data_IF_092492000520
#
_entry.id   IF_092492000520
#
_cell.length_a   1.000
_cell.length_b   1.000
_cell.length_c   1.000
_cell.angle_alpha   90.00
_cell.angle_beta   90.00
_cell.angle_gamma   90.00
#
_symmetry.space_group_name_H-M   'P 1'
#
loop_
_entity.id
_entity.type
_entity.pdbx_description
1 polymer ?
#
# COMPACT_ATOMS: atom_id res chain seq x y z
N UNK A 1 10.83 -36.35 13.93
CA UNK A 1 9.73 -37.10 13.04
C UNK A 1 9.40 -36.04 12.14
N UNK A 2 9.80 -35.70 10.95
CA UNK A 2 9.32 -34.66 9.87
C UNK A 2 8.02 -35.31 9.14
N UNK A 3 7.29 -34.02 9.84
CA UNK A 3 5.99 -34.13 8.43
C UNK A 3 5.96 -33.15 7.50
N UNK A 4 5.90 -33.83 6.28
CA UNK A 4 6.11 -32.63 5.19
C UNK A 4 4.57 -32.09 4.95
N UNK A 5 4.42 -30.51 4.18
CA UNK A 5 3.49 -30.39 2.96
C UNK A 5 2.65 -29.50 3.78
N UNK A 6 1.80 -28.60 4.02
CA UNK A 6 0.53 -28.29 3.53
C UNK A 6 1.22 -27.14 3.18
N UNK A 7 0.96 -26.55 1.83
CA UNK A 7 0.36 -25.49 1.19
C UNK A 7 -0.75 -24.84 1.82
N UNK A 8 -1.40 -24.29 2.16
CA UNK A 8 -2.33 -23.50 2.78
C UNK A 8 -3.12 -22.74 0.99
N UNK A 9 -4.32 -23.08 0.67
CA UNK A 9 -4.81 -23.09 -0.27
C UNK A 9 -5.76 -21.79 0.48
N UNK A 10 -5.24 -20.45 -0.63
CA UNK A 10 -5.92 -19.18 0.23
C UNK A 10 -7.26 -19.12 -0.42
N UNK A 11 -8.08 -19.03 0.47
CA UNK A 11 -9.80 -18.78 0.65
C UNK A 11 -9.71 -17.06 0.51
N UNK A 12 -9.64 -16.68 -0.73
CA UNK A 12 -10.08 -15.11 -0.98
C UNK A 12 -11.52 -14.93 -1.92
N UNK A 13 -12.46 -16.10 -1.99
CA UNK A 13 -13.58 -16.04 -2.28
C UNK A 13 -14.59 -15.25 -1.82
N UNK A 14 -14.91 -14.95 -0.65
CA UNK A 14 -15.86 -14.40 0.11
C UNK A 14 -16.10 -12.81 -0.11
N UNK A 15 -14.90 -11.65 -0.74
CA UNK A 15 -15.12 -10.48 -0.51
C UNK A 15 -15.77 -9.97 -1.63
N UNK A 16 -15.24 -10.77 -3.21
CA UNK A 16 -15.56 -10.17 -4.39
C UNK A 16 -17.06 -10.69 -5.16
N UNK A 17 -18.12 -11.73 -3.86
CA UNK A 17 -19.02 -11.87 -4.50
C UNK A 17 -20.23 -11.49 -3.80
N UNK A 18 -20.44 -9.78 -3.52
CA UNK A 18 -21.50 -9.29 -3.53
C UNK A 18 -22.16 -8.10 -4.31
N UNK A 19 -21.78 -8.79 -5.25
CA UNK A 19 -22.55 -8.29 -7.17
C UNK A 19 -23.73 -9.03 -7.31
N UNK A 20 -24.41 -9.27 -7.27
CA UNK A 20 -25.68 -10.45 -7.92
C UNK A 20 -26.82 -11.33 -7.14
N UNK A 21 -27.56 -10.17 -7.07
CA UNK A 21 -29.60 -10.87 -6.61
C UNK A 21 -30.19 -9.70 -6.01
N UNK A 22 -30.42 -8.91 -6.86
CA UNK A 22 -31.96 -8.05 -6.82
C UNK A 22 -32.93 -8.69 -7.93
N UNK A 23 -33.37 -10.01 -7.76
CA UNK A 23 -34.69 -10.20 -7.87
C UNK A 23 -35.46 -11.24 -6.77
N UNK A 24 -36.58 -10.89 -7.33
CA UNK A 24 -38.35 -10.55 -8.29
C UNK A 24 -39.23 -10.80 -7.02
N UNK A 25 -39.62 -9.16 -7.27
CA UNK A 25 -41.20 -9.15 -7.31
C UNK A 25 -42.32 -8.83 -8.04
N UNK A 26 -43.28 -10.03 -8.65
CA UNK A 26 -43.40 -10.35 -10.03
C UNK A 26 -44.63 -9.06 -9.64
N UNK A 27 -44.93 -7.83 -10.72
CA UNK A 27 -46.40 -8.11 -10.82
C UNK A 27 -46.19 -7.30 -12.55
N UNK A 28 -46.83 -7.71 -13.47
CA UNK A 28 -47.26 -8.11 -14.71
C UNK A 28 -47.55 -7.16 -15.32
N UNK A 29 -47.67 -5.95 -16.17
CA UNK A 29 -48.52 -6.16 -17.81
C UNK A 29 -47.47 -4.57 -18.62
N UNK A 30 -47.74 -5.06 -19.85
CA UNK A 30 -47.85 -3.89 -20.97
C UNK A 30 -46.28 -3.49 -22.13
N UNK A 31 -47.21 -4.08 -23.26
CA UNK A 31 -46.25 -3.80 -24.00
C UNK A 31 -46.21 -2.11 -24.58
N UNK A 32 -45.12 -1.43 -25.18
CA UNK A 32 -45.38 -0.97 -26.42
C UNK A 32 -44.00 -0.91 -27.15
N UNK A 33 -44.16 -1.74 -28.96
CA UNK A 33 -43.00 -1.30 -29.81
C UNK A 33 -42.02 -0.29 -29.78
N UNK A 34 -40.67 -0.42 -29.66
CA UNK A 34 -40.19 0.79 -29.98
C UNK A 34 -38.31 -0.33 -30.20
N UNK A 35 -38.18 -0.11 -31.83
CA UNK A 35 -36.98 -0.58 -31.84
C UNK A 35 -35.86 0.11 -31.42
N UNK A 36 -34.46 -0.41 -30.76
CA UNK A 36 -33.70 0.21 -30.19
C UNK A 36 -32.12 -0.75 -30.55
N UNK A 37 -32.10 -0.08 -30.89
CA UNK A 37 -30.36 -0.38 -31.65
C UNK A 37 -29.32 -0.64 -30.07
N UNK A 38 -29.46 -1.36 -29.52
CA UNK A 38 -28.49 -0.94 -28.40
C UNK A 38 -28.45 -2.65 -27.42
N UNK A 39 -27.42 -3.81 -28.51
CA UNK A 39 -27.28 -4.79 -27.84
C UNK A 39 -25.50 -5.21 -27.93
N UNK A 40 -24.84 -4.14 -28.81
CA UNK A 40 -23.49 -5.28 -28.85
C UNK A 40 -22.31 -4.73 -27.64
N UNK A 41 -22.63 -3.77 -26.61
CA UNK A 41 -22.13 -3.75 -25.39
C UNK A 41 -22.08 -4.42 -24.68
N UNK A 42 -22.61 -5.82 -24.22
CA UNK A 42 -22.63 -6.23 -23.32
C UNK A 42 -21.69 -7.60 -23.46
N UNK A 43 -20.76 -7.83 -24.81
CA UNK A 43 -19.88 -8.73 -25.21
C UNK A 43 -18.55 -8.07 -25.27
N UNK A 44 -18.25 -6.63 -25.29
CA UNK A 44 -17.20 -6.36 -25.75
C UNK A 44 -16.10 -6.06 -24.87
N UNK A 45 -17.08 -5.90 -23.48
CA UNK A 45 -16.00 -5.81 -22.23
C UNK A 45 -15.50 -6.87 -21.31
N UNK A 46 -15.87 -8.18 -21.65
CA UNK A 46 -15.78 -9.21 -21.10
C UNK A 46 -14.26 -9.91 -21.95
N UNK A 47 -13.87 -9.81 -22.91
CA UNK A 47 -12.42 -9.36 -23.91
C UNK A 47 -11.84 -8.63 -23.70
N UNK A 48 -11.81 -7.30 -23.56
CA UNK A 48 -10.90 -6.35 -23.05
C UNK A 48 -10.47 -6.29 -21.95
N UNK A 49 -11.31 -6.85 -20.89
CA UNK A 49 -10.68 -7.62 -19.42
C UNK A 49 -10.11 -8.44 -19.25
N UNK A 50 -10.15 -9.53 -20.32
CA UNK A 50 -9.62 -11.27 -20.37
C UNK A 50 -7.91 -10.65 -21.37
N UNK A 51 -8.13 -9.91 -21.99
CA UNK A 51 -7.28 -9.25 -22.47
C UNK A 51 -6.53 -8.86 -21.85
N UNK A 52 -6.45 -8.01 -20.74
CA UNK A 52 -5.74 -7.18 -20.16
C UNK A 52 -5.33 -7.68 -18.83
N UNK A 53 -6.08 -9.12 -18.32
CA UNK A 53 -5.93 -10.04 -17.39
C UNK A 53 -4.85 -10.88 -17.71
N UNK A 54 -4.88 -11.46 -19.03
CA UNK A 54 -3.88 -12.24 -19.93
C UNK A 54 -2.76 -11.71 -20.07
N UNK A 55 -2.89 -10.13 -20.42
CA UNK A 55 -1.29 -9.33 -20.64
C UNK A 55 -0.40 -9.38 -18.89
N UNK A 56 -1.15 -8.96 -18.10
CA UNK A 56 -0.95 -8.66 -16.77
C UNK A 56 -0.38 -9.96 -16.42
N UNK A 57 -1.18 -11.43 -16.36
CA UNK A 57 -0.20 -12.34 -16.15
C UNK A 57 0.80 -12.81 -16.86
N UNK A 58 1.09 -12.49 -18.19
CA UNK A 58 2.00 -12.89 -18.67
C UNK A 58 3.01 -11.91 -18.43
N UNK A 59 2.85 -10.78 -18.16
CA UNK A 59 4.20 -9.98 -17.54
C UNK A 59 4.44 -9.82 -16.25
N UNK A 60 3.93 -10.90 -15.43
CA UNK A 60 3.90 -11.31 -13.58
C UNK A 60 4.65 -12.47 -14.01
N UNK A 61 4.03 -13.29 -14.78
CA UNK A 61 5.04 -14.99 -15.21
C UNK A 61 6.56 -14.80 -15.85
N UNK A 62 6.39 -13.81 -16.85
CA UNK A 62 7.67 -13.24 -17.22
C UNK A 62 8.72 -12.57 -16.57
N UNK A 63 7.74 -11.67 -15.86
CA UNK A 63 8.66 -11.15 -14.60
C UNK A 63 9.34 -12.14 -13.61
N UNK A 64 8.35 -12.99 -12.80
CA UNK A 64 8.59 -14.33 -12.08
C UNK A 64 10.05 -15.13 -12.65
N UNK A 65 9.53 -15.54 -13.90
CA UNK A 65 10.48 -16.25 -14.24
C UNK A 65 11.95 -15.75 -14.91
N UNK A 66 11.98 -14.49 -14.90
CA UNK A 66 13.43 -13.69 -15.10
C UNK A 66 13.95 -13.48 -13.62
N UNK A 67 12.99 -13.65 -12.91
CA UNK A 67 13.67 -12.84 -11.38
C UNK A 67 12.72 -14.17 -10.50
N UNK A 68 13.13 -15.00 -10.95
CA UNK A 68 13.54 -16.18 -9.74
C UNK A 68 13.92 -16.21 -8.84
N UNK A 69 13.34 -16.19 -7.66
CA UNK A 69 14.66 -16.07 -6.37
C UNK A 69 15.54 -16.68 -6.40
N UNK A 70 16.71 -16.19 -7.20
CA UNK A 70 18.12 -16.96 -7.13
C UNK A 70 17.71 -17.70 -5.35
N UNK A 71 18.44 -18.87 -5.47
CA UNK A 71 18.84 -19.38 -4.15
C UNK A 71 19.79 -18.61 -3.89
N UNK A 72 19.37 -17.95 -2.79
CA UNK A 72 20.71 -16.32 -1.85
C UNK A 72 21.92 -17.75 -2.28
N UNK A 73 22.96 -16.73 -2.79
CA UNK A 73 24.16 -17.05 -2.41
C UNK A 73 24.42 -16.72 -0.74
N UNK A 74 24.13 -17.71 0.33
CA UNK A 74 24.51 -17.65 1.80
C UNK A 74 25.84 -16.28 1.48
N UNK A 75 25.32 -15.38 2.52
CA UNK A 75 26.23 -14.33 2.00
C UNK A 75 27.84 -15.00 2.44
N UNK A 76 28.38 -15.06 1.35
CA UNK A 76 29.96 -14.96 1.85
C UNK A 76 30.52 -14.65 3.13
N UNK A 77 31.00 -15.09 4.17
CA UNK A 77 31.49 -14.86 5.30
C UNK A 77 31.42 -13.65 5.47
N UNK A 78 31.79 -13.14 4.59
CA UNK A 78 32.06 -11.29 5.16
C UNK A 78 30.81 -10.38 4.68
N UNK A 79 30.44 -9.83 5.96
CA UNK A 79 29.11 -8.76 5.63
C UNK A 79 29.93 -7.78 5.56
N UNK A 80 28.92 -7.17 4.46
CA UNK A 80 29.77 -5.66 3.51
C UNK A 80 30.01 -4.07 4.50
N UNK A 81 31.35 -4.23 4.18
CA UNK A 81 31.51 -3.26 5.10
C UNK A 81 30.77 -1.64 4.83
N UNK A 82 29.89 -1.21 5.58
CA UNK A 82 29.27 -0.22 5.46
C UNK A 82 29.92 1.01 5.00
N UNK A 83 30.10 1.68 3.75
CA UNK A 83 30.89 2.39 3.09
C UNK A 83 29.92 3.82 2.63
N UNK A 84 30.28 4.96 2.87
CA UNK A 84 29.48 5.88 1.81
C UNK A 84 29.17 5.72 0.56
N UNK A 85 30.94 4.96 -0.06
CA UNK A 85 30.62 4.93 -1.76
C UNK A 85 29.54 3.48 -1.70
N UNK A 86 29.52 2.78 -0.94
CA UNK A 86 28.88 1.37 -1.49
C UNK A 86 27.40 1.89 -0.65
N UNK A 87 26.79 2.90 0.10
CA UNK A 87 25.56 2.96 0.38
C UNK A 87 24.85 3.49 -1.01
N UNK A 88 25.91 4.68 -1.40
CA UNK A 88 25.56 5.20 -2.82
C UNK A 88 25.46 4.79 -4.15
N UNK A 89 26.21 3.54 -4.23
CA UNK A 89 26.49 2.40 -5.29
C UNK A 89 24.82 1.60 -5.33
N UNK A 90 24.37 1.42 -3.99
CA UNK A 90 23.27 1.28 -3.94
C UNK A 90 22.19 1.58 -4.30
N UNK A 91 21.98 2.96 -3.64
CA UNK A 91 20.82 3.69 -3.78
C UNK A 91 21.19 4.13 -5.58
N UNK A 92 22.10 3.74 -6.11
CA UNK A 92 22.09 4.45 -7.85
C UNK A 92 21.72 3.24 -8.41
N UNK A 93 22.16 2.28 -7.61
CA UNK A 93 21.97 1.16 -8.51
C UNK A 93 19.62 0.55 -8.51
N UNK A 94 19.17 1.00 -6.83
CA UNK A 94 18.30 1.11 -6.94
C UNK A 94 17.17 2.08 -7.24
N UNK A 95 18.18 3.16 -7.38
CA UNK A 95 17.65 4.17 -8.72
C UNK A 95 16.99 3.90 -10.17
N UNK A 96 18.24 3.33 -10.57
CA UNK A 96 17.79 3.03 -11.66
C UNK A 96 17.17 1.48 -11.76
N UNK A 97 16.80 1.11 -10.94
CA UNK A 97 15.70 0.45 -11.22
C UNK A 97 14.52 0.40 -10.86
N UNK A 98 14.11 1.71 -10.40
CA UNK A 98 12.67 2.06 -10.20
C UNK A 98 12.42 2.78 -11.25
N UNK A 99 13.29 3.23 -11.38
CA UNK A 99 13.09 4.19 -13.12
C UNK A 99 12.84 3.13 -14.24
N UNK A 100 13.35 1.95 -14.52
CA UNK A 100 13.43 1.28 -15.49
C UNK A 100 11.46 0.59 -14.98
N UNK A 101 11.32 0.50 -14.10
CA UNK A 101 10.22 -0.44 -13.29
C UNK A 101 9.17 0.44 -13.80
N UNK A 102 9.09 2.18 -13.80
CA UNK A 102 7.51 2.82 -13.89
C UNK A 102 7.35 2.32 -15.18
N UNK A 103 6.03 2.31 -15.03
CA UNK A 103 5.37 2.45 -16.53
C UNK A 103 5.71 3.63 -17.27
N UNK A 104 5.24 3.97 -18.90
CA UNK A 104 5.22 4.97 -19.19
C UNK A 104 4.25 6.73 -19.18
N UNK A 105 2.65 5.78 -18.37
CA UNK A 105 2.10 6.46 -17.98
C UNK A 105 2.81 6.75 -16.07
N UNK A 106 3.58 6.92 -15.73
CA UNK A 106 4.36 7.37 -14.55
C UNK A 106 3.31 6.48 -13.51
N UNK A 107 2.65 5.12 -13.44
CA UNK A 107 2.27 4.12 -12.77
C UNK A 107 3.36 2.94 -12.44
N UNK A 108 3.28 2.56 -10.97
CA UNK A 108 3.95 1.63 -10.43
C UNK A 108 2.96 0.12 -10.91
N UNK A 109 3.49 -1.01 -11.03
CA UNK A 109 2.03 -2.09 -10.98
C UNK A 109 3.15 -3.33 -9.49
N UNK A 110 2.35 -4.12 -9.03
CA UNK A 110 2.39 -4.72 -8.62
C UNK A 110 1.68 -5.67 -7.89
N UNK A 111 1.70 -6.95 -7.01
CA UNK A 111 0.60 -7.34 -6.27
C UNK A 111 -0.46 -8.11 -6.80
N UNK A 112 -0.20 -9.03 -7.92
CA UNK A 112 -1.19 -9.86 -8.95
C UNK A 112 -1.97 -10.47 -8.16
N UNK A 113 -3.13 -10.16 -7.97
CA UNK A 113 -4.37 -11.24 -7.34
C UNK A 113 -5.20 -12.10 -8.83
N UNK A 114 -5.40 -12.95 -9.10
CA UNK A 114 -6.29 -13.64 -9.98
C UNK A 114 -7.53 -12.87 -10.58
N UNK A 115 -8.48 -12.22 -9.34
CA UNK A 115 -9.35 -10.53 -9.30
C UNK A 115 -8.68 -9.89 -7.99
N UNK A 116 -8.45 -8.95 -8.37
CA UNK A 116 -8.93 -8.04 -9.59
C UNK A 116 -7.44 -7.72 -10.58
N UNK A 117 -6.51 -8.60 -10.70
CA UNK A 117 -5.63 -8.21 -11.50
C UNK A 117 -4.09 -7.57 -10.68
N UNK A 118 -3.71 -6.84 -11.27
CA UNK A 118 -2.29 -5.79 -10.81
C UNK A 118 -2.84 -5.13 -10.00
N UNK A 119 -2.29 -4.70 -8.45
CA UNK A 119 -2.11 -2.79 -8.29
C UNK A 119 -1.57 -2.28 -8.99
N UNK A 120 -2.16 -1.01 -8.99
CA UNK A 120 -1.57 -0.03 -9.51
C UNK A 120 -1.83 1.10 -9.32
N UNK A 121 -2.88 2.02 -8.55
CA UNK A 121 -2.51 3.09 -7.83
C UNK A 121 -2.12 3.27 -6.39
N UNK A 122 -2.17 1.99 -5.73
CA UNK A 122 -1.61 2.09 -4.10
C UNK A 122 0.15 1.72 -4.20
N UNK A 123 0.82 0.64 -5.06
CA UNK A 123 1.87 0.71 -5.34
C UNK A 123 2.57 2.37 -6.06
N UNK A 124 2.09 2.58 -6.79
CA UNK A 124 2.12 4.16 -6.94
C UNK A 124 2.48 5.05 -6.71
N UNK A 125 1.26 5.53 -5.54
CA UNK A 125 1.19 6.30 -4.38
C UNK A 125 2.35 6.28 -3.46
N UNK A 126 2.74 4.87 -2.88
CA UNK A 126 3.19 4.42 -2.16
C UNK A 126 5.07 4.69 -2.27
N UNK A 127 5.09 4.02 -3.47
CA UNK A 127 6.74 4.32 -4.14
C UNK A 127 6.65 5.94 -3.92
N UNK A 128 5.94 6.79 -4.60
CA UNK A 128 6.29 7.71 -4.83
C UNK A 128 6.28 8.55 -3.26
N UNK A 129 5.63 8.28 -2.37
CA UNK A 129 5.69 8.86 -0.80
C UNK A 129 6.60 8.23 0.05
N UNK A 130 7.49 7.21 -0.36
CA UNK A 130 8.57 6.77 0.52
C UNK A 130 9.79 7.45 -0.57
N UNK A 131 9.98 7.17 -1.73
CA UNK A 131 11.27 7.39 -2.45
C UNK A 131 11.15 9.37 -2.97
N UNK A 132 10.05 9.93 -1.71
CA UNK A 132 10.02 11.61 -2.21
C UNK A 132 11.12 12.56 -1.96
N UNK A 133 12.12 11.72 -0.80
CA UNK A 133 12.98 12.54 0.12
C UNK A 133 14.77 11.82 -1.44
N UNK A 134 14.29 11.02 -2.24
CA UNK A 134 15.71 10.71 -2.81
C UNK A 134 15.31 11.52 -4.26
N UNK A 135 16.58 12.36 -4.82
CA UNK A 135 16.72 13.57 -5.24
C UNK A 135 17.05 12.75 -6.80
N UNK A 136 17.50 11.79 -6.76
CA UNK A 136 17.45 10.79 -7.78
C UNK A 136 16.46 10.66 -8.79
N UNK A 137 15.69 10.72 -7.75
CA UNK A 137 14.07 9.68 -8.45
C UNK A 137 13.00 11.23 -8.34
N UNK A 138 12.98 12.44 -7.94
CA UNK A 138 12.58 13.10 -8.08
C UNK A 138 11.74 13.40 -9.72
N UNK A 139 11.78 13.16 -10.90
CA UNK A 139 11.40 12.91 -12.08
C UNK A 139 10.32 11.34 -11.80
N UNK A 140 10.69 10.69 -11.50
CA UNK A 140 9.73 9.62 -11.22
C UNK A 140 8.57 9.67 -10.48
N UNK A 141 8.76 10.64 -9.17
CA UNK A 141 7.75 10.85 -8.12
C UNK A 141 7.10 11.79 -8.75
N UNK A 142 7.61 12.93 -9.90
CA UNK A 142 6.48 13.79 -10.14
C UNK A 142 5.89 13.16 -11.46
N UNK A 143 6.13 12.18 -12.31
CA UNK A 143 5.25 11.30 -13.11
C UNK A 143 4.17 10.55 -12.32
N UNK A 144 4.81 9.81 -11.22
CA UNK A 144 3.89 9.23 -10.16
C UNK A 144 2.32 10.25 -9.83
N UNK A 145 2.90 11.02 -9.88
CA UNK A 145 1.92 12.32 -9.03
C UNK A 145 1.41 12.55 -10.10
N UNK A 146 1.40 12.89 -11.49
CA UNK A 146 0.98 13.21 -12.75
C UNK A 146 -0.19 11.93 -12.97
N UNK A 147 0.36 10.69 -12.68
CA UNK A 147 -0.68 9.60 -13.10
C UNK A 147 -1.87 9.55 -12.04
N UNK A 148 -1.35 9.62 -10.27
CA UNK A 148 -1.91 10.09 -9.39
C UNK A 148 -3.31 11.17 -9.62
N UNK A 149 -2.85 12.10 -10.21
CA UNK A 149 -3.82 13.41 -10.46
C UNK A 149 -4.52 13.02 -11.06
N UNK A 150 -4.43 12.12 -12.41
CA UNK A 150 -5.27 12.33 -13.37
C UNK A 150 -6.29 10.74 -12.99
N UNK A 151 -5.84 10.02 -12.28
CA UNK A 151 -6.63 8.68 -11.84
C UNK A 151 -7.48 9.48 -10.67
N UNK A 152 -7.20 10.08 -9.71
CA UNK A 152 -7.92 11.03 -9.32
C UNK A 152 -9.43 11.55 -9.46
N UNK A 153 -9.27 12.70 -10.76
CA UNK A 153 -10.06 13.28 -10.90
C UNK A 153 -11.42 12.38 -11.85
N UNK A 154 -10.89 11.57 -11.97
CA UNK A 154 -11.61 9.86 -13.22
C UNK A 154 -12.77 9.38 -11.77
N UNK A 155 -11.70 8.96 -10.50
CA UNK A 155 -12.21 8.21 -9.91
C UNK A 155 -12.47 8.72 -8.38
N UNK A 156 -12.30 10.05 -8.28
CA UNK A 156 -12.51 10.49 -6.62
C UNK A 156 -12.12 10.02 -5.52
N UNK A 157 -10.73 9.34 -6.08
CA UNK A 157 -10.17 8.41 -4.74
C UNK A 157 -9.26 7.66 -5.52
N UNK A 158 -8.58 6.43 -4.78
CA UNK A 158 -7.70 5.58 -4.77
C UNK A 158 -7.74 4.41 -4.30
N UNK A 159 -7.50 3.15 -4.58
CA UNK A 159 -7.63 2.12 -4.23
C UNK A 159 -6.25 1.05 -4.13
N UNK A 160 -6.75 -0.41 -4.46
CA UNK A 160 -5.90 -1.24 -5.30
C UNK A 160 -5.60 -1.08 -6.76
N UNK A 161 -7.03 -0.76 -7.42
CA UNK A 161 -6.52 -0.73 -8.95
C UNK A 161 -8.17 -0.11 -9.13
N UNK A 162 -8.38 0.35 -10.46
CA UNK A 162 -9.44 0.81 -11.13
C UNK A 162 -11.04 -0.23 -10.96
N UNK A 163 -10.67 -1.04 -10.97
CA UNK A 163 -11.52 -2.45 -10.36
C UNK A 163 -11.85 -2.57 -9.17
N UNK A 164 -11.43 -1.72 -7.72
CA UNK A 164 -11.69 -2.09 -6.54
C UNK A 164 -11.98 -0.43 -5.81
N UNK A 165 -13.10 -0.69 -4.99
CA UNK A 165 -13.16 0.52 -4.35
C UNK A 165 -12.31 1.40 -3.80
N UNK A 166 -12.12 2.54 -3.82
CA UNK A 166 -11.35 3.85 -2.82
C UNK A 166 -11.19 3.15 -1.87
N UNK A 167 -9.96 3.04 -1.36
CA UNK A 167 -9.77 3.29 0.16
C UNK A 167 -8.60 4.28 0.48
N UNK A 168 -8.85 4.50 1.98
CA UNK A 168 -8.58 5.35 2.67
C UNK A 168 -6.70 5.51 2.84
N UNK A 169 -6.64 4.51 3.04
CA UNK A 169 -5.13 3.89 2.77
C UNK A 169 -4.38 4.84 1.65
N UNK A 170 -4.82 4.08 0.48
CA UNK A 170 -3.91 4.32 -0.77
C UNK A 170 -4.36 6.01 -1.29
N UNK A 171 -5.83 6.51 -0.81
CA UNK A 171 -6.33 7.69 -1.00
C UNK A 171 -5.30 9.00 -0.06
N UNK A 172 -4.85 8.43 1.13
CA UNK A 172 -4.13 9.53 2.07
C UNK A 172 -2.81 9.45 1.46
N UNK A 173 -2.20 8.14 0.87
CA UNK A 173 -1.05 8.59 0.51
C UNK A 173 -0.81 9.44 -1.03
N UNK A 174 -1.74 9.31 -1.65
CA UNK A 174 -1.97 9.64 -2.92
C UNK A 174 -2.33 11.61 -2.66
N UNK A 175 -3.12 11.68 -1.42
CA UNK A 175 -3.64 13.17 -1.16
C UNK A 175 -1.86 14.14 -0.85
N UNK A 176 -1.20 13.01 -0.01
CA UNK A 176 0.18 13.51 0.43
C UNK A 176 0.84 13.62 -0.65
N UNK A 177 1.73 12.99 -1.91
CA UNK A 177 2.05 13.29 -2.80
C UNK A 177 1.52 14.24 -3.83
N UNK A 178 0.54 14.28 -4.13
CA UNK A 178 -0.22 15.37 -4.69
C UNK A 178 -0.06 16.68 -4.28
N UNK A 179 -0.05 17.22 -2.87
CA UNK A 179 0.12 18.03 -2.26
C UNK A 179 1.93 18.42 -2.14
N UNK A 180 2.98 17.65 -2.25
CA UNK A 180 4.30 17.55 -2.08
C UNK A 180 4.80 18.21 -3.92
N UNK A 181 4.42 17.54 -4.84
CA UNK A 181 4.42 17.74 -6.08
C UNK A 181 3.17 19.22 -6.61
N UNK A 182 2.87 20.18 -5.52
CA UNK A 182 2.25 21.38 -6.43
C UNK A 182 0.70 21.25 -6.61
N UNK A 183 0.40 19.71 -7.03
CA UNK A 183 -1.10 19.56 -7.38
C UNK A 183 -1.98 19.24 -6.95
N UNK A 184 -2.92 20.07 -6.89
CA UNK A 184 -4.68 19.83 -6.43
C UNK A 184 -5.38 18.60 -6.68
N UNK A 185 -5.68 18.50 -5.16
CA UNK A 185 -5.74 17.32 -4.42
C UNK A 185 -7.60 17.58 -5.26
N UNK A 186 -7.83 16.54 -5.52
CA UNK A 186 -9.76 15.89 -5.92
C UNK A 186 -10.26 16.48 -5.02
N UNK A 187 -11.23 17.25 -4.98
CA UNK A 187 -12.19 17.89 -3.62
C UNK A 187 -13.26 16.94 -3.00
N UNK A 188 -13.23 15.81 -4.07
CA UNK A 188 -14.25 14.65 -3.31
C UNK A 188 -13.29 13.69 -3.09
N UNK A 189 -12.13 13.59 -3.24
CA UNK A 189 -11.53 12.47 -2.22
C UNK A 189 -10.99 12.80 -0.81
N UNK A 190 -11.04 14.29 -1.36
CA UNK A 190 -10.79 14.37 0.31
C UNK A 190 -12.05 14.63 1.32
N UNK A 191 -13.18 14.84 0.56
CA UNK A 191 -14.55 15.00 1.12
C UNK A 191 -14.71 13.62 1.72
N UNK A 192 -15.16 12.42 1.03
CA UNK A 192 -14.59 11.21 1.02
C UNK A 192 -13.93 10.82 2.35
N UNK A 193 -12.38 11.12 2.47
CA UNK A 193 -11.20 11.02 3.50
C UNK A 193 -12.24 11.27 4.99
N UNK A 194 -13.34 12.72 4.97
CA UNK A 194 -13.25 13.59 5.93
C UNK A 194 -14.73 12.74 6.35
N UNK A 195 -15.43 12.21 5.59
CA UNK A 195 -16.51 11.91 5.85
C UNK A 195 -17.06 10.16 6.57
N UNK A 196 -15.66 9.84 5.78
CA UNK A 196 -15.19 8.51 6.75
C UNK A 196 -14.77 8.42 7.69
N UNK A 197 -14.63 9.22 8.83
CA UNK A 197 -14.26 8.83 9.99
C UNK A 197 -15.32 8.53 11.13
N UNK A 198 -14.93 7.26 11.76
CA UNK A 198 -15.95 6.34 12.80
C UNK A 198 -16.05 6.99 13.94
N UNK A 199 -17.22 7.36 14.33
CA UNK A 199 -17.60 7.69 15.58
C UNK A 199 -16.78 7.79 16.46
N UNK A 200 -15.99 6.65 16.72
CA UNK A 200 -14.87 6.22 17.26
C UNK A 200 -13.41 7.28 17.29
N UNK A 201 -13.59 8.10 16.32
CA UNK A 201 -13.01 9.10 15.48
C UNK A 201 -11.40 8.10 15.13
N UNK A 202 -11.81 6.89 14.49
CA UNK A 202 -10.59 6.38 13.86
C UNK A 202 -11.23 6.21 12.23
N UNK A 203 -10.40 6.01 11.46
CA UNK A 203 -10.56 5.58 10.38
C UNK A 203 -10.46 4.27 9.39
N UNK A 204 -11.32 4.08 8.94
CA UNK A 204 -11.43 2.55 8.22
C UNK A 204 -10.57 2.30 6.58
N UNK A 205 -10.56 1.78 6.80
CA UNK A 205 -9.90 1.49 5.23
C UNK A 205 -11.13 1.42 4.14
N UNK A 206 -11.80 0.56 4.01
CA UNK A 206 -12.96 0.88 3.12
C UNK A 206 -14.17 1.84 3.70
N UNK A 207 -14.89 3.02 3.30
CA UNK A 207 -15.65 3.47 3.47
C UNK A 207 -16.95 2.79 3.52
N UNK A 208 -17.72 3.35 4.70
CA UNK A 208 -19.04 2.79 4.52
C UNK A 208 -19.74 3.26 3.36
N UNK A 209 -20.69 2.29 3.05
CA UNK A 209 -21.67 2.51 1.68
C UNK A 209 -22.44 3.75 1.74
N UNK A 210 -22.55 4.18 2.74
CA UNK A 210 -23.42 5.52 3.57
C UNK A 210 -23.19 5.65 4.61
N UNK A 211 -23.43 6.95 5.05
CA UNK A 211 -23.13 7.78 6.07
C UNK A 211 -23.98 6.89 6.92
N UNK A 212 -22.90 6.87 8.25
CA UNK A 212 -23.97 6.56 9.41
C UNK A 212 -24.49 4.79 9.27
N UNK A 213 -24.55 4.30 8.19
CA UNK A 213 -24.30 2.53 8.02
C UNK A 213 -23.33 2.08 9.11
N UNK A 214 -23.63 0.71 9.46
CA UNK A 214 -23.25 -0.30 10.58
C UNK A 214 -21.98 -0.46 9.95
N UNK A 215 -20.99 -0.87 9.83
CA UNK A 215 -19.91 -1.54 9.41
C UNK A 215 -20.30 -2.61 9.07
N UNK A 216 -20.10 -3.05 7.58
CA UNK A 216 -20.56 -4.84 7.19
C UNK A 216 -19.49 -5.47 7.70
N UNK A 217 -18.02 -5.64 7.55
CA UNK A 217 -17.05 -6.53 7.84
C UNK A 217 -15.81 -5.61 8.88
N UNK A 218 -15.31 -6.37 8.81
CA UNK A 218 -14.08 -5.81 9.41
C UNK A 218 -12.65 -4.75 8.53
N UNK A 219 -12.96 -4.84 7.31
CA UNK A 219 -12.68 -3.83 6.56
C UNK A 219 -13.13 -2.26 6.43
N UNK A 220 -14.23 -2.29 7.16
CA UNK A 220 -15.48 -0.70 7.09
C UNK A 220 -14.72 -0.54 8.79
N UNK A 221 -14.23 -1.10 9.57
CA UNK A 221 -14.06 -0.99 10.67
C UNK A 221 -12.80 -0.47 10.41
N UNK A 222 -12.05 0.87 12.01
CA UNK A 222 -11.29 1.75 12.02
C UNK A 222 -9.87 1.01 12.00
N UNK A 223 -8.81 1.05 11.22
CA UNK A 223 -7.53 0.52 12.01
C UNK A 223 -6.57 2.36 11.70
N UNK A 224 -5.44 1.00 12.54
CA UNK A 224 -4.12 1.98 13.36
C UNK A 224 -3.68 2.57 12.03
N UNK A 225 -3.29 1.42 11.13
CA UNK A 225 -2.06 1.43 10.34
C UNK A 225 -2.74 2.39 8.93
N UNK A 226 -4.27 2.28 9.09
CA UNK A 226 -4.92 3.46 8.23
C UNK A 226 -5.11 4.47 8.48
N UNK A 227 -5.41 4.99 9.83
CA UNK A 227 -5.67 5.99 10.81
C UNK A 227 -4.33 7.15 10.99
N UNK A 228 -3.01 6.41 11.02
CA UNK A 228 -1.99 7.20 11.17
C UNK A 228 -1.41 7.75 9.55
N UNK A 229 -1.95 7.01 8.44
CA UNK A 229 -1.75 8.01 7.07
C UNK A 229 -2.68 9.03 6.67
N UNK A 230 -3.93 8.83 7.40
CA UNK A 230 -4.91 9.88 7.40
C UNK A 230 -4.34 10.92 7.91
N UNK A 231 -4.26 10.33 9.15
CA UNK A 231 -3.54 11.57 10.08
C UNK A 231 -2.49 12.95 9.59
N UNK A 232 -1.63 11.85 8.75
CA UNK A 232 -0.69 12.65 8.59
C UNK A 232 -0.84 13.59 7.06
N UNK A 233 -1.45 12.78 6.32
CA UNK A 233 -2.77 13.78 4.98
C UNK A 233 -3.23 14.73 5.91
N UNK A 234 -3.85 14.91 6.53
CA UNK A 234 -4.56 15.96 7.21
C UNK A 234 -3.35 16.90 8.14
N UNK A 235 -2.24 16.53 8.79
CA UNK A 235 -1.67 17.19 9.32
C UNK A 235 -0.68 18.08 7.80
N UNK A 236 -0.75 17.77 7.24
CA UNK A 236 0.41 17.55 5.76
C UNK A 236 -0.44 19.30 4.53
N UNK A 237 -1.47 18.51 4.91
CA UNK A 237 -2.79 19.69 3.70
C UNK A 237 -2.97 20.67 4.74
N UNK A 238 -2.71 20.40 6.28
CA UNK A 238 -3.39 21.72 6.82
C UNK A 238 -4.78 22.06 7.11
N UNK A 239 -5.76 20.56 6.92
CA UNK A 239 -6.95 20.62 6.80
C UNK A 239 -7.87 19.79 7.76
N UNK A 240 -8.92 20.38 8.27
CA UNK A 240 -9.99 19.47 9.79
C UNK A 240 -9.15 19.05 10.70
N UNK A 241 -8.76 20.24 11.11
CA UNK A 241 -8.29 20.05 12.74
C UNK A 241 -8.81 19.30 13.41
N UNK A 242 -10.41 19.09 13.52
CA UNK A 242 -11.08 18.67 14.48
C UNK A 242 -10.98 17.04 14.13
N UNK A 243 -10.51 16.76 13.15
CA UNK A 243 -11.03 15.15 12.49
C UNK A 243 -9.68 15.04 13.05
N UNK A 244 -8.85 15.37 12.88
CA UNK A 244 -7.29 15.00 13.24
C UNK A 244 -7.11 14.59 14.24
N UNK A 245 -7.80 15.36 15.57
CA UNK A 245 -7.86 15.68 16.66
C UNK A 245 -8.51 14.19 16.76
N UNK A 246 -9.62 13.87 16.81
CA UNK A 246 -10.58 13.04 17.03
C UNK A 246 -9.66 11.30 16.70
N UNK A 247 -8.89 11.55 15.62
CA UNK A 247 -7.68 10.49 15.30
C UNK A 247 -6.59 10.04 15.79
N UNK A 248 -6.15 11.10 16.50
CA UNK A 248 -5.60 10.94 17.74
C UNK A 248 -5.80 10.88 18.63
N UNK A 249 -7.05 11.08 19.01
CA UNK A 249 -7.61 10.55 20.54
C UNK A 249 -7.57 8.88 20.48
N UNK A 250 -8.26 8.72 19.22
CA UNK A 250 -8.60 7.26 19.01
C UNK A 250 -7.17 6.34 19.06
N UNK A 251 -6.31 6.91 18.11
CA UNK A 251 -5.09 6.09 18.22
C UNK A 251 -4.21 6.07 19.53
N UNK A 252 -4.56 7.20 20.26
CA UNK A 252 -3.78 7.08 22.20
C UNK A 252 -4.48 5.87 22.56
N UNK A 253 -6.10 5.76 21.92
CA UNK A 253 -6.35 4.77 22.94
C UNK A 253 -6.39 3.09 22.55
N UNK A 254 -5.55 2.84 20.87
CA UNK A 254 -5.00 2.05 20.76
C UNK A 254 -3.53 1.53 21.04
N UNK A 255 -2.83 2.36 21.30
CA UNK A 255 -1.34 2.07 21.54
C UNK A 255 -1.26 1.39 23.16
N UNK A 256 -1.58 0.08 23.27
CA UNK A 256 -1.10 -0.86 24.72
C UNK A 256 0.46 -0.58 25.06
N UNK A 257 0.74 -1.09 23.73
CA UNK A 257 2.50 -1.83 23.93
C UNK A 257 3.47 -0.87 23.37
N UNK A 258 3.25 0.48 23.06
CA UNK A 258 4.42 1.24 22.48
C UNK A 258 4.81 1.10 20.68
N UNK A 259 3.65 0.00 20.19
CA UNK A 259 3.28 -0.09 19.04
C UNK A 259 1.71 -0.30 18.64
N UNK A 260 1.34 0.43 17.66
CA UNK A 260 -0.23 0.26 17.03
C UNK A 260 -0.14 -1.17 16.05
N UNK A 261 -1.14 -1.89 16.40
CA UNK A 261 -1.47 -2.75 15.02
C UNK A 261 -1.49 -3.12 13.68
N UNK A 262 -1.69 -3.61 13.28
CA UNK A 262 -1.64 -3.54 11.42
C UNK A 262 -2.44 -4.60 11.04
N UNK A 263 -3.60 -3.99 10.64
CA UNK A 263 -4.42 -4.90 9.96
C UNK A 263 -4.05 -5.86 8.37
N UNK A 264 -3.96 -4.60 7.38
CA UNK A 264 -3.31 -5.98 6.17
C UNK A 264 -1.81 -6.25 6.30
N UNK A 265 -1.00 -5.98 7.22
CA UNK A 265 0.27 -6.52 7.58
C UNK A 265 0.33 -7.60 8.48
N UNK A 266 1.04 -9.06 7.84
CA UNK A 266 1.44 -9.79 9.23
C UNK A 266 2.03 -8.97 10.17
N UNK A 267 2.80 -8.23 10.19
CA UNK A 267 3.59 -7.35 11.32
C UNK A 267 3.44 -6.23 11.56
N UNK A 268 3.52 -5.47 12.82
CA UNK A 268 3.36 -4.23 13.18
C UNK A 268 4.58 -3.21 12.72
N UNK A 269 5.45 -3.66 12.10
CA UNK A 269 6.25 -3.18 11.16
C UNK A 269 5.68 -1.56 10.39
N UNK A 270 4.84 -2.10 9.99
CA UNK A 270 4.61 -1.29 9.25
C UNK A 270 3.63 -0.06 9.69
N UNK A 271 2.80 -0.18 10.91
CA UNK A 271 2.09 0.63 11.80
C UNK A 271 3.50 1.46 12.63
N UNK A 272 4.12 0.54 12.72
CA UNK A 272 5.77 1.47 13.22
C UNK A 272 6.43 2.11 12.57
N UNK A 273 6.43 2.36 11.05
CA UNK A 273 7.15 3.08 10.28
C UNK A 273 6.25 3.78 10.00
N UNK A 274 4.61 3.93 10.06
CA UNK A 274 3.53 4.52 9.77
C UNK A 274 3.76 5.72 10.98
N UNK A 275 4.10 5.10 11.89
CA UNK A 275 3.86 6.15 13.39
C UNK A 275 5.26 6.77 13.13
N UNK A 276 6.20 7.10 12.60
CA UNK A 276 7.29 7.55 12.19
C UNK A 276 7.56 8.68 11.67
N UNK A 277 6.79 8.08 10.30
CA UNK A 277 6.54 9.12 8.88
C UNK A 277 5.45 10.43 9.13
N UNK A 278 4.36 9.80 10.50
CA UNK A 278 3.40 10.77 10.54
C UNK A 278 3.87 11.52 11.70
N UNK A 279 5.30 11.26 12.03
CA UNK A 279 5.79 12.03 13.19
C UNK A 279 5.21 11.87 14.47
N UNK A 280 5.02 10.64 14.71
CA UNK A 280 3.95 10.49 16.14
C UNK A 280 4.42 9.46 16.59
N UNK A 281 5.62 9.11 16.57
CA UNK A 281 6.88 8.33 16.98
C UNK A 281 7.45 8.61 18.72
N UNK A 282 7.12 7.95 19.47
CA UNK A 282 7.08 7.88 21.05
C UNK A 282 8.49 7.98 21.04
N UNK A 283 9.28 7.73 22.56
CA UNK A 283 10.97 7.20 22.90
C UNK A 283 10.08 5.62 22.60
N UNK A 284 8.85 4.94 23.72
CA UNK A 284 8.91 3.83 23.13
C UNK A 284 8.67 3.53 21.73
N UNK A 285 7.99 3.99 20.65
CA UNK A 285 8.21 3.39 19.81
C UNK A 285 9.90 3.50 19.04
N UNK A 286 10.57 4.46 19.03
CA UNK A 286 12.39 4.26 18.79
C UNK A 286 12.69 3.26 19.32
N UNK A 287 12.78 3.03 20.71
CA UNK A 287 13.04 1.43 21.14
C UNK A 287 12.82 0.41 21.00
N UNK A 288 11.53 0.26 20.77
CA UNK A 288 11.20 -0.74 19.55
C UNK A 288 11.74 -1.24 18.39
N UNK A 289 11.74 0.08 17.40
CA UNK A 289 12.41 0.32 16.68
C UNK A 289 13.53 -0.47 16.43
N UNK A 290 14.34 0.12 17.64
CA UNK A 290 15.82 -0.09 17.68
C UNK A 290 16.29 -1.69 17.75
N UNK A 291 15.12 -2.15 18.72
CA UNK A 291 15.43 -3.76 19.22
C UNK A 291 15.57 -4.39 18.20
N UNK A 292 13.90 -4.34 17.35
CA UNK A 292 13.85 -4.85 15.96
C UNK A 292 15.38 -5.08 14.93
N UNK A 293 16.08 -4.29 15.34
CA UNK A 293 17.04 -4.49 13.76
C UNK A 293 17.86 -5.65 13.92
N UNK A 294 17.98 -5.78 15.50
CA UNK A 294 18.73 -7.03 16.02
C UNK A 294 18.51 -8.75 15.23
N UNK A 295 16.50 -8.22 15.23
CA UNK A 295 15.77 -9.25 14.93
C UNK A 295 15.40 -10.07 13.84
N UNK A 296 15.31 -8.51 13.09
CA UNK A 296 14.97 -8.78 11.45
C UNK A 296 15.80 -8.97 10.67
N UNK A 297 15.63 -10.49 9.80
CA UNK A 297 16.91 -10.73 8.93
C UNK A 297 16.59 -10.64 7.64
N UNK A 298 15.29 -10.38 7.34
CA UNK A 298 14.23 -10.26 5.93
C UNK A 298 13.77 -8.90 5.67
N UNK A 299 14.32 -8.91 4.75
CA UNK A 299 13.80 -7.59 3.41
C UNK A 299 12.29 -7.98 4.09
N UNK A 300 11.37 -7.09 3.28
CA UNK A 300 11.56 -5.49 2.86
C UNK A 300 10.99 -5.01 4.71
N UNK A 301 10.64 -5.13 5.97
CA UNK A 301 10.45 -5.21 7.05
C UNK A 301 12.14 -4.31 7.69
N UNK A 302 13.31 -5.32 7.91
CA UNK A 302 14.22 -4.71 8.20
C UNK A 302 14.63 -2.85 7.59
N UNK A 303 14.11 -2.86 6.16
CA UNK A 303 13.59 -0.95 5.66
C UNK A 303 13.39 -0.48 6.41
N UNK A 304 11.76 -0.91 6.49
CA UNK A 304 11.22 0.17 7.34
C UNK A 304 11.30 0.16 8.90
N UNK A 305 12.17 -0.49 9.37
CA UNK A 305 12.43 -0.85 11.03
C UNK A 305 13.70 0.03 10.95
N UNK A 306 14.29 0.20 9.92
CA UNK A 306 15.65 1.00 9.73
C UNK A 306 15.57 2.35 9.65
N UNK A 307 14.31 3.06 8.33
CA UNK A 307 13.83 4.27 8.53
C UNK A 307 13.23 4.16 9.75
N UNK A 308 12.40 3.65 10.60
CA UNK A 308 11.68 4.09 12.03
C UNK A 308 12.87 4.41 13.01
N UNK A 309 14.19 3.46 13.11
CA UNK A 309 14.61 3.96 14.10
C UNK A 309 15.85 4.94 13.93
N UNK A 310 15.98 5.42 12.01
CA UNK A 310 16.76 6.77 12.14
C UNK A 310 16.31 8.03 12.80
N UNK A 311 14.71 8.08 13.70
CA UNK A 311 14.70 8.76 14.40
C UNK A 311 15.04 9.53 15.94
N UNK A 312 15.87 8.07 16.16
CA UNK A 312 16.40 7.94 17.34
C UNK A 312 17.25 8.91 17.63
N UNK A 313 17.52 9.71 18.89
CA UNK A 313 19.14 10.15 18.93
C UNK A 313 20.65 9.38 19.12
N UNK A 314 20.31 7.73 19.25
CA UNK A 314 21.88 7.31 19.36
C UNK A 314 20.98 6.12 18.51
N UNK A 315 22.08 6.61 16.81
CA UNK A 315 22.74 5.55 16.21
C UNK A 315 23.54 4.77 16.35
N UNK A 316 23.48 3.59 16.66
CA UNK A 316 24.92 2.92 17.34
C UNK A 316 25.09 1.83 16.11
N UNK A 317 26.10 0.83 16.75
CA UNK A 317 26.51 -0.24 15.26
C UNK A 317 25.02 -1.12 14.80
N UNK A 318 23.97 -0.75 15.25
CA UNK A 318 22.97 -1.76 15.32
C UNK A 318 22.14 -1.03 13.47
N UNK A 319 22.02 -0.12 13.90
CA UNK A 319 22.06 0.61 12.45
C UNK A 319 22.63 0.16 11.07
N UNK A 320 24.17 0.19 11.41
CA UNK A 320 25.38 0.02 10.72
C UNK A 320 25.06 -1.38 10.30
N UNK A 321 24.60 -2.35 11.19
CA UNK A 321 24.81 -4.17 10.87
C UNK A 321 23.49 -4.46 9.98
N UNK A 322 22.58 -3.22 10.88
CA UNK A 322 21.39 -3.59 9.11
C UNK A 322 21.40 -2.68 8.13
N UNK A 323 22.03 -2.28 7.39
CA UNK A 323 22.15 -1.31 6.63
C UNK A 323 23.25 -2.34 5.75
N UNK A 324 24.60 -2.96 6.22
CA UNK A 324 25.48 -4.26 5.82
C UNK A 324 24.05 -4.98 5.44
N UNK A 325 23.70 -5.84 5.96
CA UNK A 325 22.60 -6.79 5.87
C UNK A 325 21.67 -6.71 4.31
N UNK A 326 21.24 -5.32 4.65
CA UNK A 326 20.43 -4.06 3.28
C UNK A 326 21.58 -4.20 2.23
N UNK A 327 22.44 -3.78 2.53
CA UNK A 327 23.88 -4.18 0.99
C UNK A 327 23.54 -5.48 0.66
N UNK A 328 24.01 -6.65 1.65
CA UNK A 328 24.31 -7.67 0.82
C UNK A 328 23.16 -8.69 0.70
N UNK A 329 21.87 -7.86 0.60
CA UNK A 329 20.81 -8.58 0.49
C UNK A 329 20.17 -8.13 -0.91
N UNK A 330 21.01 -6.93 -1.82
CA UNK A 330 20.84 -6.41 -2.85
C UNK A 330 20.85 -7.29 -4.15
N UNK A 331 19.94 -7.51 -4.90
CA UNK A 331 20.37 -8.35 -6.09
C UNK A 331 21.00 -7.42 -7.23
N UNK A 332 21.23 -7.74 -8.17
CA UNK A 332 21.72 -6.92 -9.34
C UNK A 332 20.17 -7.19 -10.05
N UNK A 333 19.25 -5.86 -10.73
CA UNK A 333 20.31 -5.13 -11.17
C UNK A 333 20.08 -3.89 -10.25
N UNK A 334 19.56 -3.65 -9.11
CA UNK A 334 19.28 -3.36 -7.84
C UNK A 334 18.24 -3.11 -6.66
N UNK A 335 17.30 -4.34 -7.06
CA UNK A 335 16.06 -5.01 -6.98
C UNK A 335 16.31 -5.43 -5.39
N UNK A 336 15.44 -5.61 -4.27
CA UNK A 336 15.38 -6.61 -3.13
C UNK A 336 14.19 -7.33 -3.50
N UNK A 337 14.75 -8.58 -2.41
CA UNK A 337 13.60 -9.80 -3.01
C UNK A 337 11.66 -9.19 -2.54
N UNK A 338 10.93 -9.86 -3.07
CA UNK A 338 9.88 -9.12 -3.29
C UNK A 338 9.28 -10.51 -1.93
N UNK A 339 9.30 -9.42 -0.69
CA UNK A 339 8.76 -10.08 0.97
C UNK A 339 8.07 -9.42 1.09
N UNK A 340 7.31 -8.45 0.68
CA UNK A 340 6.25 -7.92 1.30
C UNK A 340 4.63 -8.36 1.26
N UNK A 341 4.66 -9.33 2.20
CA UNK A 341 3.25 -10.26 2.06
C UNK A 341 2.44 -9.60 2.71
N UNK A 342 1.06 -9.08 2.16
CA UNK A 342 0.08 -8.62 2.98
C UNK A 342 -0.48 -9.69 3.52
N UNK A 343 -0.57 -9.74 5.05
CA UNK A 343 -1.36 -10.38 6.02
C UNK A 343 -2.74 -10.96 5.41
N UNK A 344 -3.58 -12.16 5.41
CA UNK A 344 -4.30 -12.80 5.77
C UNK A 344 -5.12 -11.71 6.81
N UNK A 345 -6.64 -10.93 6.74
CA UNK A 345 -6.92 -10.69 8.19
C UNK A 345 -7.07 -11.51 9.29
N UNK A 346 -6.72 -11.48 10.26
CA UNK A 346 -7.10 -12.57 11.23
C UNK A 346 -8.49 -12.14 11.49
N UNK A 347 -9.80 -13.13 10.98
CA UNK A 347 -11.22 -13.10 11.84
C UNK A 347 -10.87 -13.19 13.30
N UNK A 348 -11.53 -12.06 13.51
CA UNK A 348 -11.51 -11.34 15.21
C UNK A 348 -12.75 -12.40 15.93
#
# INVERSE_FOLDING_TARGET
MLLPGHQPQILWKQHCAGLGSAGEDRSIANAHRGGSVIQWRRWVFPVRLATRMARDLAAETVFRAKHQPARFPQPDSKTPTVTVDAVSRAIGHGAAFIHHSQHTDGSFRGWFLPQPGAAISWPTAHAALVLDDVPELESVCHAAAMYLHAAGLQHQGWGYNDLVRNDLDTTAQALIVLHRHGLSPPLLALWMVVQAQAPSGGFPTFAPSAPGQTPRNSSELPHADVTLLVVHMLQRLGVQADARERALAWLATQEATGTLPAFWWSSPVYSLWAQTFAGLATEMTWRIAHALLDHLSTQPYLAMVLRAALGYKHLDGASAAATSRLLGQQRLPGHHQALCMPGVPRRR
#
